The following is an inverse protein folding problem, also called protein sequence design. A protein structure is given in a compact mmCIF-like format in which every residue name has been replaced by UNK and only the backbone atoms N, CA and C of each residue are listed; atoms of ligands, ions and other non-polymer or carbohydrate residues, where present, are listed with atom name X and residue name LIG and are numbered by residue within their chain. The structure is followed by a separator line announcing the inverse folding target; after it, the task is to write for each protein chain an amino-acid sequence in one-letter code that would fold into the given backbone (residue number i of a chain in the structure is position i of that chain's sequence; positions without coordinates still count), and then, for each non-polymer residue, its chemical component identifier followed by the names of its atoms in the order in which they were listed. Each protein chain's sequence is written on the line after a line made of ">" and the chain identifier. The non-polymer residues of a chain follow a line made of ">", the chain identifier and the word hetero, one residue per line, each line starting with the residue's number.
data_IF_006741274443
#
_entry.id   IF_006741274443
#
_cell.length_a   1.000
_cell.length_b   1.000
_cell.length_c   1.000
_cell.angle_alpha   90.00
_cell.angle_beta   90.00
_cell.angle_gamma   90.00
#
_symmetry.space_group_name_H-M   'P 1'
#
loop_
_entity.id
_entity.type
_entity.pdbx_description
1 polymer ?
#
# COMPACT_ATOMS: atom_id res chain seq x y z
N UNK A 1 8.00 16.82 14.91
CA UNK A 1 7.89 16.18 15.75
C UNK A 1 6.89 14.93 14.77
N UNK A 2 5.80 15.26 14.09
CA UNK A 2 5.07 14.21 13.30
C UNK A 2 5.34 13.23 12.70
N UNK A 3 7.01 13.66 12.25
CA UNK A 3 7.67 12.20 11.50
C UNK A 3 8.04 11.41 11.89
N UNK A 4 8.21 10.76 13.18
CA UNK A 4 8.53 9.95 14.44
C UNK A 4 7.16 9.10 14.59
N UNK A 5 6.03 9.69 14.66
CA UNK A 5 5.03 9.14 14.38
C UNK A 5 4.29 7.93 13.41
N UNK A 6 5.30 8.24 11.85
CA UNK A 6 5.30 7.31 10.57
C UNK A 6 5.55 6.05 10.76
N UNK A 7 6.85 5.60 11.48
CA UNK A 7 7.93 4.95 11.67
C UNK A 7 7.80 4.40 13.06
N UNK A 8 6.91 4.67 14.04
CA UNK A 8 6.70 4.44 15.08
C UNK A 8 6.50 2.47 15.33
N UNK A 9 5.66 2.05 14.00
CA UNK A 9 5.50 0.80 14.21
C UNK A 9 6.72 -0.06 13.54
N UNK A 10 7.72 0.53 12.60
CA UNK A 10 8.66 0.15 11.83
C UNK A 10 9.85 -0.64 12.30
N UNK A 11 10.18 -0.40 13.91
CA UNK A 11 10.97 -0.79 14.79
C UNK A 11 10.54 -2.09 15.72
N UNK A 12 9.06 -2.57 15.46
CA UNK A 12 8.58 -3.96 15.73
C UNK A 12 9.03 -5.61 16.16
N UNK A 13 8.88 -6.22 16.62
CA UNK A 13 9.60 -7.63 17.20
C UNK A 13 8.52 -8.76 16.10
N UNK A 14 7.64 -7.72 15.51
CA UNK A 14 6.75 -8.74 14.87
C UNK A 14 7.57 -10.23 13.84
N UNK A 15 6.74 -10.93 13.38
CA UNK A 15 7.40 -12.22 12.26
C UNK A 15 7.30 -11.81 11.04
N UNK A 16 6.61 -10.16 10.58
CA UNK A 16 6.34 -9.98 9.21
C UNK A 16 8.38 -8.65 9.51
N UNK A 17 8.47 -7.88 10.72
CA UNK A 17 9.39 -6.89 11.16
C UNK A 17 10.80 -8.21 10.75
N UNK A 18 10.71 -8.93 10.74
CA UNK A 18 12.11 -10.12 10.88
C UNK A 18 12.93 -10.52 9.10
N UNK A 19 11.69 -10.08 8.32
CA UNK A 19 11.71 -10.40 6.59
C UNK A 19 12.53 -9.17 6.31
N UNK A 20 13.31 -9.97 5.30
CA UNK A 20 13.83 -8.82 4.26
C UNK A 20 13.37 -7.74 3.78
N UNK A 21 13.36 -6.56 3.43
CA UNK A 21 12.85 -5.34 3.12
C UNK A 21 12.63 -5.76 1.61
N UNK A 22 13.62 -6.11 1.05
CA UNK A 22 13.27 -6.74 -0.56
C UNK A 22 11.96 -7.86 -0.91
N UNK A 23 11.96 -8.85 0.30
CA UNK A 23 11.09 -9.29 -0.39
C UNK A 23 9.63 -8.42 0.36
N UNK A 24 9.71 -8.47 0.97
CA UNK A 24 8.06 -7.52 1.18
C UNK A 24 8.03 -6.52 -0.13
N UNK A 25 9.05 -5.70 -0.32
CA UNK A 25 8.77 -4.70 -1.06
C UNK A 25 8.54 -5.45 -2.85
N UNK A 26 9.14 -6.46 -2.80
CA UNK A 26 8.30 -7.18 -4.17
C UNK A 26 7.07 -7.91 -4.29
N UNK A 27 6.92 -8.42 -2.92
CA UNK A 27 5.42 -9.09 -2.63
C UNK A 27 4.23 -8.20 -2.78
N UNK A 28 4.69 -7.04 -1.96
CA UNK A 28 3.83 -5.75 -2.05
C UNK A 28 3.44 -5.27 -3.66
N UNK A 29 4.82 -5.16 -4.54
CA UNK A 29 4.54 -5.22 -5.73
C UNK A 29 3.96 -5.83 -6.60
N UNK A 30 4.13 -6.89 -6.70
CA UNK A 30 3.25 -8.03 -7.34
C UNK A 30 2.07 -8.11 -6.40
N UNK A 31 1.57 -7.97 -5.47
CA UNK A 31 0.25 -8.29 -5.02
C UNK A 31 -0.32 -6.71 -5.99
N UNK A 32 0.26 -5.49 -6.23
CA UNK A 32 -0.43 -4.39 -6.63
C UNK A 32 -1.07 -4.80 -7.71
N UNK A 33 0.64 -5.49 -8.45
CA UNK A 33 0.19 -5.78 -10.05
C UNK A 33 -1.06 -6.63 -10.22
N UNK A 34 -0.87 -7.80 -9.59
CA UNK A 34 -1.86 -9.07 -9.22
C UNK A 34 -3.41 -8.04 -9.07
N UNK A 35 -3.51 -7.11 -8.68
CA UNK A 35 -4.84 -6.72 -7.51
C UNK A 35 -5.38 -5.92 -9.10
N UNK A 36 -4.56 -4.88 -9.48
CA UNK A 36 -4.15 -4.60 -11.26
C UNK A 36 -5.19 -5.01 -12.20
N UNK A 37 -4.68 -6.13 -12.65
CA UNK A 37 -4.59 -7.15 -13.82
C UNK A 37 -5.84 -7.64 -12.99
N UNK A 38 -6.59 -7.88 -12.41
CA UNK A 38 -7.98 -8.58 -12.02
C UNK A 38 -8.76 -7.97 -13.02
N UNK A 39 -9.76 -8.90 -13.72
CA UNK A 39 -11.06 -7.71 -14.52
C UNK A 39 -11.95 -7.49 -13.46
N UNK A 40 -12.21 -6.76 -13.96
CA UNK A 40 -13.23 -5.57 -13.44
C UNK A 40 -14.69 -6.71 -13.33
N UNK A 41 -15.26 -7.14 -12.92
CA UNK A 41 -16.54 -8.15 -12.38
C UNK A 41 -16.05 -8.77 -11.44
N UNK A 42 -14.84 -9.54 -11.23
CA UNK A 42 -14.57 -10.77 -10.61
C UNK A 42 -14.03 -10.56 -9.36
N UNK A 43 -15.74 -10.46 -8.32
CA UNK A 43 -15.73 -10.40 -7.28
C UNK A 43 -14.71 -11.50 -6.04
N UNK A 44 -15.01 -12.76 -6.57
CA UNK A 44 -14.07 -13.90 -5.77
C UNK A 44 -12.98 -13.62 -5.70
N UNK A 45 -12.20 -13.32 -7.02
CA UNK A 45 -10.69 -13.11 -6.95
C UNK A 45 -10.19 -12.17 -6.07
N UNK A 46 -11.34 -10.90 -6.11
CA UNK A 46 -10.56 -9.46 -5.36
C UNK A 46 -11.11 -9.81 -3.71
N UNK A 47 -11.96 -10.65 -3.56
CA UNK A 47 -12.10 -11.33 -2.11
C UNK A 47 -11.06 -12.40 -1.56
N UNK A 48 -10.71 -12.81 -2.54
CA UNK A 48 -9.61 -14.21 -2.06
C UNK A 48 -8.04 -12.92 -1.88
N UNK A 49 -7.76 -11.76 -2.53
CA UNK A 49 -6.59 -10.92 -2.15
C UNK A 49 -6.86 -10.37 -0.89
N UNK A 50 -7.95 -9.60 -0.78
CA UNK A 50 -8.72 -9.12 0.79
C UNK A 50 -8.35 -10.07 1.75
N UNK A 51 -8.59 -11.17 1.54
CA UNK A 51 -8.30 -12.19 2.51
C UNK A 51 -7.11 -12.54 3.17
N UNK A 52 -5.82 -12.63 1.93
CA UNK A 52 -4.74 -13.09 2.01
C UNK A 52 -4.33 -11.78 2.61
N UNK A 53 -4.58 -10.22 2.37
CA UNK A 53 -4.22 -9.12 2.79
C UNK A 53 -4.65 -8.76 4.20
N UNK A 54 -5.46 -9.74 4.59
CA UNK A 54 -6.38 -9.84 6.34
C UNK A 54 -5.28 -9.73 6.61
N UNK A 55 -5.14 -11.46 6.24
CA UNK A 55 -4.33 -12.47 7.28
C UNK A 55 -2.34 -11.55 7.11
N UNK A 56 -2.43 -11.35 6.03
CA UNK A 56 -1.34 -10.44 6.43
C UNK A 56 -1.32 -8.97 7.51
N UNK A 57 -2.11 -8.17 7.43
CA UNK A 57 -2.39 -7.44 8.22
C UNK A 57 -2.71 -8.07 9.83
N UNK A 58 -3.38 -9.14 9.71
CA UNK A 58 -2.94 -10.07 11.28
C UNK A 58 -1.35 -9.99 11.92
N UNK A 59 -0.76 -10.61 11.07
CA UNK A 59 0.32 -10.71 11.33
C UNK A 59 1.26 -10.00 11.70
N UNK A 60 1.32 -8.83 10.88
CA UNK A 60 1.57 -6.91 10.96
C UNK A 60 2.24 -7.01 12.68
N UNK A 61 0.97 -6.94 13.04
CA UNK A 61 0.70 -6.70 14.54
C UNK A 61 0.47 -5.27 14.81
N UNK A 62 0.42 -4.29 13.52
CA UNK A 62 -0.30 -2.87 13.42
C UNK A 62 -1.66 -2.94 13.90
N UNK A 63 -1.83 -1.93 14.94
CA UNK A 63 -3.22 -1.78 15.20
C UNK A 63 -4.67 -1.41 14.46
N UNK A 64 -5.51 -2.38 13.87
CA UNK A 64 -6.21 -2.14 12.84
C UNK A 64 -7.10 -0.92 12.95
N UNK A 65 -7.37 -0.21 13.97
CA UNK A 65 -7.54 1.16 14.28
C UNK A 65 -7.19 2.11 13.38
N UNK A 66 -5.93 2.21 13.26
CA UNK A 66 -5.23 3.08 12.36
C UNK A 66 -4.68 2.78 11.19
N UNK A 67 -5.31 1.77 10.85
CA UNK A 67 -5.14 1.14 9.20
C UNK A 67 -6.41 1.90 9.07
N UNK A 68 -7.79 1.46 9.66
CA UNK A 68 -8.70 2.21 9.35
C UNK A 68 -8.85 3.12 9.62
N UNK A 69 -8.42 4.31 10.41
CA UNK A 69 -8.73 5.54 9.87
C UNK A 69 -7.85 6.05 8.99
N UNK A 70 -6.94 5.82 8.48
CA UNK A 70 -5.82 6.08 7.15
C UNK A 70 -6.84 5.97 5.86
N UNK A 71 -7.19 4.54 6.04
CA UNK A 71 -8.02 3.97 4.70
C UNK A 71 -9.31 4.64 4.43
N UNK A 72 -10.06 4.45 5.26
CA UNK A 72 -11.02 6.01 5.18
C UNK A 72 -10.93 6.96 4.59
N UNK A 73 -10.26 7.45 4.97
CA UNK A 73 -9.65 8.78 4.47
C UNK A 73 -9.41 8.38 3.22
N UNK A 74 -8.21 7.56 2.75
CA UNK A 74 -8.19 7.59 1.32
C UNK A 74 -9.35 7.14 0.51
N UNK A 75 -10.56 6.27 1.41
CA UNK A 75 -11.51 5.74 0.37
C UNK A 75 -12.37 7.19 -0.15
N UNK A 76 -12.39 7.99 1.48
CA UNK A 76 -13.26 9.68 0.38
C UNK A 76 -12.62 9.74 -1.10
N UNK A 77 -11.45 9.98 -0.72
CA UNK A 77 -10.59 10.43 -2.31
C UNK A 77 -10.73 9.59 -3.23
N UNK A 78 -10.80 8.37 -3.18
CA UNK A 78 -10.63 7.46 -4.03
C UNK A 78 -11.78 7.15 -4.67
N UNK A 79 -12.92 7.31 -3.99
CA UNK A 79 -14.54 6.96 -4.26
C UNK A 79 -14.70 8.13 -5.29
N UNK A 80 -14.74 9.75 -5.09
CA UNK A 80 -14.66 10.31 -5.81
C UNK A 80 -14.08 9.93 -7.15
N UNK A 81 -12.65 9.88 -7.29
CA UNK A 81 -12.11 9.44 -8.80
C UNK A 81 -12.17 8.19 -9.28
N UNK A 82 -13.02 7.54 -8.34
CA UNK A 82 -13.43 5.88 -9.22
C UNK A 82 -14.93 6.34 -9.81
N UNK A 83 -15.91 6.95 -9.08
CA UNK A 83 -16.94 8.00 -9.61
C UNK A 83 -16.51 8.37 -11.27
N UNK A 84 -15.86 9.13 -11.18
CA UNK A 84 -15.29 9.81 -12.41
C UNK A 84 -14.82 8.85 -13.53
N UNK A 85 -14.29 8.14 -12.84
CA UNK A 85 -13.27 6.82 -13.78
C UNK A 85 -14.52 5.60 -13.94
N UNK A 86 -15.51 5.35 -13.26
CA UNK A 86 -16.56 4.47 -14.00
C UNK A 86 -17.10 4.73 -14.87
N UNK A 87 -17.82 6.71 -14.93
CA UNK A 87 -18.35 7.13 -16.14
C UNK A 87 -18.09 7.16 -17.64
N UNK A 88 -16.25 6.95 -17.55
CA UNK A 88 -16.00 6.88 -18.69
C UNK A 88 -15.29 5.04 -18.65
N UNK A 89 -15.83 4.25 -18.27
CA UNK A 89 -15.20 3.14 -18.57
C UNK A 89 -16.05 2.43 -19.07
N UNK A 90 -15.25 1.47 -20.19
CA UNK A 90 -15.87 0.62 -21.49
C UNK A 90 -16.76 -0.25 -21.30
N UNK A 91 -16.66 -0.87 -20.17
CA UNK A 91 -17.36 -2.47 -19.49
C UNK A 91 -18.53 -1.64 -18.65
N UNK A 92 -19.14 -0.26 -18.25
CA UNK A 92 -20.06 0.25 -17.73
C UNK A 92 -21.36 -0.36 -18.39
N UNK A 93 -21.22 0.16 -20.04
CA UNK A 93 -22.43 -0.67 -20.93
C UNK A 93 -22.98 -2.41 -20.32
N UNK A 94 -22.04 -2.97 -19.87
CA UNK A 94 -22.09 -4.73 -19.00
C UNK A 94 -22.45 -5.15 -18.00
N UNK A 95 -21.96 -4.32 -17.08
CA UNK A 95 -21.88 -4.39 -15.69
C UNK A 95 -22.98 -3.23 -15.03
N UNK A 96 -23.23 -1.93 -15.92
CA UNK A 96 -23.62 -0.87 -15.24
C UNK A 96 -22.25 -0.15 -13.87
N UNK A 97 -22.85 1.11 -13.49
CA UNK A 97 -21.97 2.20 -13.03
C UNK A 97 -21.75 1.54 -11.88
N UNK A 98 -22.69 1.24 -10.68
CA UNK A 98 -22.31 1.10 -9.10
C UNK A 98 -21.09 0.07 -8.88
N UNK A 99 -21.28 -1.62 -9.58
CA UNK A 99 -20.52 -2.44 -9.87
C UNK A 99 -18.82 -1.75 -10.14
N UNK A 100 -19.13 -1.41 -11.14
CA UNK A 100 -17.56 -1.06 -11.89
C UNK A 100 -16.81 0.33 -10.89
N UNK A 101 -17.80 0.61 -10.14
CA UNK A 101 -17.23 2.01 -9.35
C UNK A 101 -16.93 1.70 -7.84
N UNK A 102 -17.70 0.47 -7.47
CA UNK A 102 -17.29 -0.39 -6.17
C UNK A 102 -16.26 -1.38 -6.33
N UNK A 103 -16.06 -1.88 -8.08
CA UNK A 103 -14.72 -2.65 -7.78
C UNK A 103 -13.69 -1.97 -7.93
N UNK A 104 -13.25 -0.68 -8.93
CA UNK A 104 -12.59 0.34 -8.63
C UNK A 104 -11.86 0.75 -7.68
N UNK A 105 -13.11 1.08 -6.39
CA UNK A 105 -12.71 1.43 -4.92
C UNK A 105 -12.45 0.40 -4.28
N UNK A 106 -12.44 -0.63 -4.50
CA UNK A 106 -12.36 -1.75 -3.65
C UNK A 106 -10.96 -2.05 -4.32
N UNK A 107 -10.08 -2.62 -5.09
CA UNK A 107 -8.67 -2.48 -6.08
C UNK A 107 -8.42 -1.23 -5.35
N UNK A 108 -8.15 -0.41 -5.93
CA UNK A 108 -7.46 0.94 -5.16
C UNK A 108 -7.49 0.83 -3.65
N UNK A 109 -8.52 0.37 -3.13
CA UNK A 109 -8.52 0.80 -1.50
C UNK A 109 -7.66 -1.05 -0.87
N UNK A 110 -7.47 -2.02 -1.63
CA UNK A 110 -6.58 -3.34 -1.30
C UNK A 110 -5.02 -2.48 -1.59
N UNK A 111 -4.80 -2.14 -2.62
CA UNK A 111 -3.14 -1.67 -3.28
C UNK A 111 -2.98 -0.82 -2.17
N UNK A 112 -3.73 0.02 -1.59
CA UNK A 112 -3.48 1.51 -0.44
C UNK A 112 -3.72 0.57 0.70
N UNK A 113 -4.07 -0.13 0.91
CA UNK A 113 -3.89 -0.80 2.25
C UNK A 113 -2.74 -1.88 2.46
N UNK A 114 -1.82 -2.60 1.10
CA UNK A 114 -1.11 -3.27 0.93
C UNK A 114 0.06 -2.45 1.11
N UNK A 115 -0.02 -1.33 0.51
CA UNK A 115 1.52 -0.38 0.09
C UNK A 115 1.34 0.25 2.15
N UNK A 116 0.47 0.45 2.93
CA UNK A 116 0.32 0.95 4.02
C UNK A 116 0.91 0.20 5.23
N UNK A 117 0.62 -1.26 5.13
CA UNK A 117 1.16 -1.82 5.61
C UNK A 117 2.72 -2.27 5.29
N UNK A 118 3.16 -2.03 3.92
CA UNK A 118 4.53 -2.11 3.52
C UNK A 118 5.30 -1.18 4.80
N UNK A 119 4.72 0.04 4.86
CA UNK A 119 5.23 1.56 5.29
C UNK A 119 5.30 1.40 6.82
N UNK A 120 4.58 0.52 7.31
CA UNK A 120 4.15 0.72 8.59
C UNK A 120 5.27 -0.81 9.03
N UNK A 121 5.34 -1.76 8.26
CA UNK A 121 6.36 -2.81 9.03
C UNK A 121 7.73 -2.42 8.60
N UNK A 122 8.14 -1.67 7.77
CA UNK A 122 9.60 -1.82 6.85
C UNK A 122 10.04 0.10 6.99
N UNK A 123 11.19 0.38 7.52
CA UNK A 123 11.58 1.78 7.89
C UNK A 123 12.69 1.85 6.71
N UNK A 124 12.24 3.60 6.40
CA UNK A 124 12.45 4.28 5.56
C UNK A 124 13.75 3.65 4.94
N UNK A 125 14.85 4.00 6.12
CA UNK A 125 16.18 3.54 5.38
C UNK A 125 16.48 1.96 4.81
N UNK A 126 16.01 1.22 5.47
CA UNK A 126 15.69 -0.07 5.17
C UNK A 126 15.20 -0.24 3.84
N UNK A 127 14.02 0.63 3.34
CA UNK A 127 13.52 0.50 2.40
C UNK A 127 14.37 0.47 0.99
N UNK A 128 15.04 2.44 1.33
CA UNK A 128 16.07 2.62 0.54
C UNK A 128 17.34 1.99 0.31
N UNK A 129 17.65 1.26 1.14
CA UNK A 129 18.81 0.33 1.19
C UNK A 129 18.21 -1.07 0.18
N UNK A 130 16.82 -1.93 0.34
CA UNK A 130 16.55 -2.57 -0.78
C UNK A 130 16.12 -2.00 -1.99
N UNK A 131 15.67 -0.95 -2.61
CA UNK A 131 15.75 -0.32 -3.35
C UNK A 131 17.07 -0.06 -4.13
N UNK A 132 17.60 0.03 -3.62
CA UNK A 132 19.86 0.01 -4.22
C UNK A 132 19.25 -1.30 -4.49
N UNK A 133 19.62 -2.42 -4.03
CA UNK A 133 19.67 -3.54 -3.98
C UNK A 133 18.86 -4.37 -5.26
N UNK A 134 17.99 -3.83 -5.74
CA UNK A 134 17.24 -4.20 -6.70
C UNK A 134 17.29 -3.24 -7.92
N UNK A 135 18.69 -2.49 -8.29
CA UNK A 135 18.66 -1.74 -8.96
C UNK A 135 18.80 0.20 -8.96
N UNK A 136 18.35 0.31 -8.19
CA UNK A 136 18.52 2.18 -8.00
C UNK A 136 20.22 2.74 -8.01
N UNK A 137 20.42 3.53 -8.98
CA UNK A 137 21.69 3.90 -8.86
C UNK A 137 21.68 4.76 -7.26
N UNK A 138 23.19 4.47 -6.82
CA UNK A 138 23.82 4.80 -5.61
C UNK A 138 23.63 5.99 -5.04
N UNK A 139 23.46 7.31 -6.37
CA UNK A 139 23.27 8.65 -5.51
C UNK A 139 21.99 8.87 -5.59
N UNK A 140 21.19 8.17 -6.04
CA UNK A 140 19.60 8.90 -5.73
C UNK A 140 19.60 8.37 -4.21
N UNK A 141 19.93 7.14 -3.90
CA UNK A 141 19.83 6.63 -2.53
C UNK A 141 20.82 7.09 -1.91
N UNK A 142 21.51 8.15 -2.12
CA UNK A 142 22.30 8.56 -0.79
C UNK A 142 21.47 9.64 -1.34
N UNK A 143 20.93 10.92 -2.13
CA UNK A 143 20.62 12.21 -2.05
C UNK A 143 19.24 11.82 -0.81
N UNK A 144 18.21 10.60 -1.00
CA UNK A 144 17.02 10.16 -0.80
C UNK A 144 17.64 10.29 0.92
N UNK A 145 18.47 9.47 1.19
CA UNK A 145 18.73 9.24 2.84
C UNK A 145 19.29 10.68 3.63
N UNK A 146 20.11 11.30 2.43
CA UNK A 146 20.43 12.97 3.29
C UNK A 146 19.12 13.61 3.17
N UNK A 147 18.24 13.87 2.46
CA UNK A 147 16.88 14.37 2.89
C UNK A 147 16.22 13.77 4.21
N UNK A 148 15.70 12.53 3.90
CA UNK A 148 15.63 11.95 5.29
C UNK A 148 16.13 12.16 6.39
N UNK A 149 17.29 12.30 6.81
CA UNK A 149 18.08 12.85 7.80
C UNK A 149 17.73 13.86 7.81
N UNK A 150 17.90 15.24 6.92
CA UNK A 150 17.40 16.70 7.46
C UNK A 150 16.18 17.03 7.43
N UNK A 151 15.24 15.81 7.11
CA UNK A 151 14.01 16.39 8.03
C UNK A 151 14.10 15.96 9.36
N UNK A 152 14.56 14.91 10.26
CA UNK A 152 15.10 15.29 11.56
C UNK A 152 15.52 16.11 12.14
N UNK A 153 16.49 16.67 11.65
CA UNK A 153 17.06 17.99 12.24
C UNK A 153 16.75 18.71 11.91
N UNK A 154 16.22 19.42 10.99
CA UNK A 154 15.29 20.40 10.99
C UNK A 154 13.66 20.85 10.98
N UNK A 155 13.18 19.49 12.14
CA UNK A 155 12.02 19.46 12.43
C UNK A 155 11.93 18.63 14.26
#
# INVERSE_FOLDING_TARGET
>A
MRLKFLERYSEGDGPLHRLDARVKLVATLAYVVTVVVLPVGWWHGLAALGLVLAFVVGLSGVPPRELLGRWLAFLVLVGSLALMAALSHPRRAALGLAPVALALVAKNGLAFLATLVLVNVTPFRTLLVAMRRLGLPRVLVATLQFMYRYLFVLA
#
